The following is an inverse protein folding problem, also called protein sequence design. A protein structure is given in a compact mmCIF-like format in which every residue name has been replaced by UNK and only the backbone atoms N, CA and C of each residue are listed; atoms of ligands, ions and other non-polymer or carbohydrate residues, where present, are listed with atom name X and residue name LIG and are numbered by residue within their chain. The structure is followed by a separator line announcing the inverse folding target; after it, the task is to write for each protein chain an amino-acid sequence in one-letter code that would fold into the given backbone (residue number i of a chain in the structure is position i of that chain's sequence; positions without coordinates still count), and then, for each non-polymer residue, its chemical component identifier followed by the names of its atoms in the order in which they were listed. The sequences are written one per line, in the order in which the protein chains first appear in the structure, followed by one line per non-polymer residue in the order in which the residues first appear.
data_IF_557684895329
#
_entry.id   IF_557684895329
#
_cell.length_a   1.000
_cell.length_b   1.000
_cell.length_c   1.000
_cell.angle_alpha   90.00
_cell.angle_beta   90.00
_cell.angle_gamma   90.00
#
_symmetry.space_group_name_H-M   'P 1'
#
loop_
_entity.id
_entity.type
_entity.pdbx_description
1 polymer ?
#
# COMPACT_ATOMS: atom_id res chain seq x y z
N UNK A 1 19.57 -7.58 -2.12
CA UNK A 1 18.14 -8.13 -2.10
C UNK A 1 17.26 -6.53 -2.01
N UNK A 2 16.73 -5.96 -3.57
CA UNK A 2 17.30 -4.89 -3.23
C UNK A 2 15.71 -3.36 -3.39
N UNK A 3 14.72 -3.74 -3.74
CA UNK A 3 13.79 -3.44 -3.34
C UNK A 3 12.62 -3.27 -2.36
N UNK A 4 11.93 -2.59 -1.10
CA UNK A 4 11.67 -2.77 0.12
C UNK A 4 10.61 -1.75 -0.08
N UNK A 5 9.32 -2.32 0.31
CA UNK A 5 7.87 -1.50 0.85
C UNK A 5 8.15 -0.76 2.64
N UNK A 6 8.17 0.24 2.44
CA UNK A 6 8.22 1.28 3.62
C UNK A 6 6.86 0.99 4.09
N UNK A 7 6.61 0.70 5.30
CA UNK A 7 5.37 0.90 6.21
C UNK A 7 5.60 2.51 7.03
N UNK A 8 4.18 2.71 6.75
CA UNK A 8 4.53 4.24 7.82
C UNK A 8 4.88 5.47 7.19
N UNK A 9 5.13 6.44 7.66
CA UNK A 9 5.67 7.92 7.15
C UNK A 9 6.82 7.59 7.53
N UNK A 10 7.92 8.52 6.45
CA UNK A 10 8.90 8.53 6.69
C UNK A 10 9.13 9.68 7.35
N UNK A 11 10.38 9.54 8.15
CA UNK A 11 11.20 10.56 9.10
C UNK A 11 12.66 10.37 9.14
N UNK A 12 13.05 11.53 9.84
CA UNK A 12 14.44 12.01 9.46
C UNK A 12 15.22 10.99 10.36
N UNK A 13 14.67 10.31 11.21
CA UNK A 13 15.13 9.28 12.27
C UNK A 13 14.94 7.74 11.81
N UNK A 14 14.13 7.05 10.61
CA UNK A 14 13.87 6.14 10.09
C UNK A 14 15.37 6.00 9.08
N UNK A 15 15.50 7.28 8.27
CA UNK A 15 16.74 7.43 7.77
C UNK A 15 18.15 7.28 8.21
N UNK A 16 18.17 7.53 9.72
CA UNK A 16 19.66 7.41 10.54
C UNK A 16 19.06 6.26 10.78
N UNK A 17 18.51 5.46 10.77
CA UNK A 17 18.03 3.59 11.40
C UNK A 17 19.08 3.26 10.29
N UNK A 18 19.10 2.94 9.09
CA UNK A 18 19.13 2.92 7.72
C UNK A 18 20.34 3.41 7.20
N UNK A 19 21.30 4.04 7.42
CA UNK A 19 21.83 5.06 6.76
C UNK A 19 22.43 4.41 5.61
N UNK A 20 22.60 2.57 5.21
CA UNK A 20 23.39 2.46 3.84
C UNK A 20 21.75 1.92 2.43
N UNK A 21 20.84 2.29 3.27
CA UNK A 21 19.53 2.04 2.78
C UNK A 21 19.45 3.42 1.81
N UNK A 22 19.11 3.56 0.27
CA UNK A 22 17.82 4.40 -0.19
C UNK A 22 16.64 4.27 -0.19
N UNK A 23 16.36 5.70 0.21
CA UNK A 23 14.46 6.18 0.39
C UNK A 23 14.39 6.80 -0.35
N UNK A 24 13.41 6.30 -1.59
CA UNK A 24 12.89 6.90 -2.42
C UNK A 24 11.55 8.09 -1.98
N UNK A 25 11.74 9.59 -1.99
CA UNK A 25 10.06 10.18 -1.57
C UNK A 25 9.57 10.64 -3.02
N UNK A 26 8.12 10.80 -2.50
CA UNK A 26 7.64 12.02 -3.56
C UNK A 26 8.10 13.69 -3.32
N UNK A 27 8.81 14.12 -4.18
CA UNK A 27 9.10 15.28 -4.05
C UNK A 27 8.64 16.39 -5.23
N UNK A 28 9.13 16.95 -5.42
CA UNK A 28 8.73 18.44 -6.60
C UNK A 28 9.69 19.24 -7.22
N UNK A 29 9.38 19.56 -8.21
CA UNK A 29 10.49 19.91 -9.50
C UNK A 29 11.44 21.49 -8.98
N UNK A 30 10.68 21.77 -7.99
CA UNK A 30 11.57 23.40 -7.78
C UNK A 30 12.16 22.08 -6.07
N UNK A 31 12.22 21.47 -5.74
CA UNK A 31 12.93 20.82 -4.81
C UNK A 31 13.08 21.80 -3.34
N UNK A 32 11.99 22.07 -2.47
CA UNK A 32 11.49 22.83 -1.90
C UNK A 32 10.11 22.33 -1.71
N UNK A 33 9.87 23.62 -0.45
CA UNK A 33 8.41 22.91 0.75
C UNK A 33 8.69 22.00 2.06
N UNK A 34 9.09 21.69 2.73
CA UNK A 34 9.28 20.69 3.71
C UNK A 34 8.00 21.29 5.29
N UNK A 35 8.10 20.29 6.05
CA UNK A 35 7.44 20.42 7.51
C UNK A 35 6.22 19.17 7.25
N UNK A 36 5.57 19.89 8.72
CA UNK A 36 4.22 19.14 9.35
C UNK A 36 3.40 18.26 8.63
N UNK A 37 2.89 19.33 7.16
CA UNK A 37 2.45 18.95 6.05
C UNK A 37 2.81 18.58 4.53
N UNK A 38 4.31 18.55 4.30
CA UNK A 38 4.82 18.70 3.24
C UNK A 38 5.03 16.58 2.47
N UNK A 39 4.22 15.79 3.10
CA UNK A 39 4.22 14.93 3.71
C UNK A 39 5.56 14.23 3.38
N UNK A 40 5.70 13.17 2.09
CA UNK A 40 7.07 12.57 2.49
C UNK A 40 8.32 13.52 2.16
N UNK A 41 8.66 14.22 1.67
CA UNK A 41 9.45 15.37 1.95
C UNK A 41 10.10 15.99 2.71
N UNK A 42 9.43 16.10 3.85
CA UNK A 42 10.13 15.87 5.36
C UNK A 42 11.67 14.81 5.68
N UNK A 43 12.06 14.08 4.68
CA UNK A 43 13.33 13.29 4.53
C UNK A 43 14.21 14.21 3.80
N UNK A 44 13.75 14.82 2.88
CA UNK A 44 14.50 15.83 1.78
C UNK A 44 16.02 16.01 2.35
N UNK A 45 16.63 16.25 3.07
CA UNK A 45 17.47 16.86 3.48
C UNK A 45 18.43 15.42 4.07
N UNK A 46 18.06 14.77 3.97
CA UNK A 46 18.95 13.31 4.55
C UNK A 46 19.98 12.63 3.45
N UNK A 47 21.28 12.03 3.80
CA UNK A 47 21.87 11.96 2.73
C UNK A 47 21.71 10.73 1.95
N UNK A 48 20.91 9.86 2.72
CA UNK A 48 19.99 8.68 1.75
C UNK A 48 18.75 8.79 1.27
N UNK A 49 18.34 9.93 0.99
CA UNK A 49 16.89 10.65 0.74
C UNK A 49 17.06 10.74 -1.08
N UNK A 50 16.04 10.09 -1.65
CA UNK A 50 16.75 10.20 -2.96
C UNK A 50 15.03 10.89 -3.62
N UNK A 51 14.57 12.18 -3.92
CA UNK A 51 13.37 12.49 -4.19
C UNK A 51 12.84 12.21 -5.50
N UNK A 52 12.05 11.59 -5.95
CA UNK A 52 11.34 11.63 -7.39
C UNK A 52 10.22 12.53 -7.23
N UNK A 53 10.71 13.93 -8.67
CA UNK A 53 9.58 14.72 -8.24
C UNK A 53 8.39 14.23 -9.11
N UNK A 54 7.23 14.43 -8.46
CA UNK A 54 5.80 13.80 -8.77
C UNK A 54 4.67 15.26 -8.73
N UNK A 55 5.38 16.09 -8.94
CA UNK A 55 4.72 17.74 -8.93
C UNK A 55 5.56 18.39 -8.92
N UNK A 56 5.04 19.65 -10.06
CA UNK A 56 5.88 21.03 -10.09
C UNK A 56 6.59 21.84 -9.00
N UNK A 57 5.66 21.87 -7.97
CA UNK A 57 5.32 22.58 -6.43
C UNK A 57 5.17 22.25 -5.28
N UNK A 58 5.31 22.62 -4.62
CA UNK A 58 5.18 22.12 -3.12
C UNK A 58 3.53 22.39 -2.61
N UNK A 59 3.02 23.53 -3.37
CA UNK A 59 1.50 24.21 -3.17
C UNK A 59 0.49 23.35 -4.05
N UNK A 60 -0.87 24.20 -3.84
CA UNK A 60 -2.26 23.46 -4.12
C UNK A 60 -2.77 24.64 -5.43
N UNK A 61 -2.00 25.03 -6.06
CA UNK A 61 -2.74 26.02 -7.08
C UNK A 61 -2.65 24.94 -8.05
N UNK A 62 -3.97 25.30 -9.51
CA UNK A 62 -3.67 23.97 -10.41
C UNK A 62 -2.35 23.83 -11.15
N UNK A 63 -1.34 24.83 -11.54
CA UNK A 63 -0.23 24.70 -12.30
C UNK A 63 0.77 23.95 -11.43
N UNK A 64 0.90 23.79 -10.21
CA UNK A 64 1.62 23.02 -9.37
C UNK A 64 1.61 21.70 -9.46
N UNK A 65 0.58 20.84 -9.98
CA UNK A 65 0.76 19.73 -9.84
C UNK A 65 0.96 19.05 -11.71
N UNK A 66 1.35 18.63 -11.70
CA UNK A 66 2.00 17.51 -13.53
C UNK A 66 0.56 17.24 -13.64
N UNK A 67 0.51 17.49 -15.26
CA UNK A 67 -0.28 16.82 -16.49
C UNK A 67 -0.08 16.30 -16.96
N UNK A 68 -0.43 15.62 -17.99
CA UNK A 68 -0.13 14.54 -19.27
C UNK A 68 0.88 15.04 -20.84
N UNK A 69 0.84 16.62 -19.97
CA UNK A 69 1.63 17.14 -21.06
C UNK A 69 3.24 17.03 -20.79
N UNK A 70 3.32 17.09 -19.31
CA UNK A 70 4.98 16.82 -18.62
C UNK A 70 5.85 15.64 -19.06
N UNK A 71 4.80 15.13 -19.92
CA UNK A 71 5.30 13.38 -20.41
C UNK A 71 7.30 13.55 -20.28
N UNK A 72 7.30 14.42 -20.98
CA UNK A 72 8.85 14.48 -21.31
C UNK A 72 9.70 14.67 -20.26
N UNK A 73 9.38 15.73 -18.95
CA UNK A 73 10.25 16.58 -18.08
C UNK A 73 10.23 14.81 -17.03
N UNK A 74 8.92 14.78 -17.02
CA UNK A 74 8.65 13.06 -16.20
C UNK A 74 9.67 12.14 -16.18
N UNK A 75 9.58 11.99 -17.77
CA UNK A 75 10.71 10.77 -18.16
C UNK A 75 12.24 10.98 -17.91
N UNK A 76 12.56 12.03 -18.25
CA UNK A 76 13.65 12.60 -17.47
C UNK A 76 13.83 12.25 -15.99
N UNK A 77 12.96 12.86 -15.28
CA UNK A 77 12.96 12.55 -13.89
C UNK A 77 13.07 10.78 -13.77
N UNK A 78 12.51 10.09 -14.15
CA UNK A 78 12.63 8.50 -14.14
C UNK A 78 14.13 8.38 -14.07
N UNK A 79 14.11 8.40 -15.32
CA UNK A 79 15.79 8.14 -15.59
C UNK A 79 17.03 8.77 -14.61
N UNK A 80 16.93 10.29 -14.08
CA UNK A 80 17.55 10.89 -13.39
C UNK A 80 17.66 9.35 -11.81
N UNK A 81 16.51 9.44 -11.47
CA UNK A 81 16.68 8.30 -10.24
C UNK A 81 17.31 6.72 -10.49
N UNK A 82 16.55 6.57 -11.45
CA UNK A 82 16.92 5.08 -12.20
C UNK A 82 18.57 4.84 -12.23
N UNK A 83 19.37 5.98 -12.49
CA UNK A 83 20.64 5.67 -12.69
C UNK A 83 21.13 6.11 -11.10
N UNK A 84 20.64 6.51 -10.09
CA UNK A 84 21.08 6.14 -8.85
C UNK A 84 20.99 5.18 -8.44
N UNK A 85 19.57 4.41 -8.43
CA UNK A 85 19.18 3.70 -8.02
C UNK A 85 19.37 2.03 -8.75
N UNK A 86 19.53 1.92 -10.03
CA UNK A 86 20.14 0.63 -10.57
C UNK A 86 21.23 0.01 -10.05
N UNK A 87 22.30 0.66 -10.06
CA UNK A 87 23.60 0.41 -9.78
C UNK A 87 23.61 -0.02 -8.27
N UNK A 88 23.19 0.40 -7.01
CA UNK A 88 22.90 0.06 -5.74
C UNK A 88 21.91 -1.23 -6.20
N UNK A 89 21.12 -1.42 -6.55
CA UNK A 89 19.87 -2.49 -6.57
C UNK A 89 20.92 -3.87 -7.05
N UNK A 90 21.64 -3.27 -8.04
CA UNK A 90 22.84 -4.38 -9.15
C UNK A 90 23.66 -5.15 -7.52
N UNK A 91 24.32 -3.99 -6.76
CA UNK A 91 25.29 -4.33 -5.74
C UNK A 91 24.19 -4.55 -4.30
N UNK A 92 23.05 -4.92 -4.70
CA UNK A 92 22.56 -5.66 -3.58
C UNK A 92 22.20 -5.05 -2.42
N UNK A 93 22.10 -3.22 -2.40
CA UNK A 93 22.00 -2.62 -2.13
C UNK A 93 20.50 -2.61 -1.25
N UNK A 94 19.92 -1.91 -0.30
CA UNK A 94 18.50 -1.64 -0.08
C UNK A 94 18.17 -0.38 -0.53
N UNK A 95 16.46 -0.47 -1.16
CA UNK A 95 15.91 1.04 -1.69
C UNK A 95 14.60 0.64 -1.26
N UNK A 96 14.24 1.90 -0.33
CA UNK A 96 12.88 1.84 0.23
C UNK A 96 11.63 2.58 -0.48
N UNK A 97 10.70 1.70 -0.93
CA UNK A 97 9.62 2.64 -1.72
C UNK A 97 8.74 2.69 -0.74
N UNK A 98 7.97 3.81 -0.72
CA UNK A 98 6.57 4.33 0.66
C UNK A 98 5.51 3.49 -0.17
N UNK A 99 5.33 2.44 0.77
CA UNK A 99 4.05 1.89 0.26
C UNK A 99 2.87 2.82 0.39
N UNK A 100 2.74 3.77 0.96
CA UNK A 100 1.79 4.95 -0.01
C UNK A 100 1.41 5.43 -0.97
N UNK A 101 2.40 4.61 -2.26
CA UNK A 101 2.73 4.42 -3.32
C UNK A 101 3.81 6.91 -3.52
N UNK A 102 4.37 6.73 -4.84
CA UNK A 102 4.63 7.88 -5.22
C UNK A 102 3.38 8.37 -6.25
N UNK A 103 3.19 10.10 -5.96
CA UNK A 103 2.39 10.34 -7.31
C UNK A 103 1.02 10.27 -6.25
N UNK A 104 0.40 9.51 -5.17
CA UNK A 104 -0.42 9.50 -4.82
C UNK A 104 -0.71 10.50 -3.79
N UNK A 105 -1.55 10.74 -3.25
CA UNK A 105 -1.96 12.05 -2.09
C UNK A 105 -1.86 13.34 -2.65
N UNK A 106 -0.83 13.89 -2.12
CA UNK A 106 -0.93 15.69 -2.45
C UNK A 106 -0.36 15.64 -3.41
N UNK A 107 -0.10 14.84 -4.49
CA UNK A 107 0.17 15.09 -5.99
C UNK A 107 -0.76 14.50 -6.76
N UNK A 108 -1.55 13.42 -6.32
CA UNK A 108 -2.80 13.38 -7.42
C UNK A 108 -2.58 12.78 -8.67
N UNK A 109 -1.77 12.31 -9.09
CA UNK A 109 -1.17 12.31 -10.43
C UNK A 109 -2.39 11.25 -10.98
N UNK A 110 -2.96 10.14 -10.35
CA UNK A 110 -4.11 9.48 -11.15
C UNK A 110 -5.10 10.42 -11.48
N UNK A 111 -5.58 11.49 -10.99
CA UNK A 111 -6.30 12.43 -11.37
C UNK A 111 -6.13 13.43 -12.17
N UNK A 112 -4.62 13.42 -12.41
CA UNK A 112 -4.35 14.91 -13.16
C UNK A 112 -3.73 14.51 -14.17
N UNK A 113 -2.44 13.82 -14.06
CA UNK A 113 -1.83 13.04 -14.70
C UNK A 113 -1.58 11.43 -14.77
N UNK A 114 -2.74 11.16 -15.42
CA UNK A 114 -3.01 9.32 -15.18
C UNK A 114 -2.18 9.03 -16.30
N UNK A 115 -1.63 9.43 -17.35
CA UNK A 115 -0.57 8.83 -18.06
C UNK A 115 1.15 8.85 -17.65
N UNK A 116 0.76 10.16 -17.04
CA UNK A 116 2.69 10.08 -16.47
C UNK A 116 2.39 8.62 -15.21
N UNK A 117 1.05 9.02 -14.02
CA UNK A 117 1.21 7.80 -13.12
C UNK A 117 1.33 6.59 -13.82
N UNK A 118 0.46 6.04 -14.85
CA UNK A 118 0.80 4.87 -15.21
C UNK A 118 2.25 4.40 -15.70
N UNK A 119 2.68 5.62 -16.24
CA UNK A 119 4.36 5.17 -16.66
C UNK A 119 5.18 4.79 -15.08
N UNK A 120 4.77 5.83 -14.07
CA UNK A 120 5.59 5.37 -12.88
C UNK A 120 5.12 4.11 -11.72
N UNK A 121 3.76 3.81 -12.15
CA UNK A 121 3.37 2.08 -12.29
C UNK A 121 4.00 1.37 -12.92
N UNK A 122 4.31 1.47 -14.06
CA UNK A 122 4.77 0.28 -15.15
C UNK A 122 6.44 0.80 -14.82
N UNK A 123 6.93 1.38 -14.34
CA UNK A 123 8.61 1.50 -13.83
C UNK A 123 9.04 1.00 -12.76
N UNK A 124 8.14 1.23 -11.58
CA UNK A 124 8.47 1.00 -10.02
C UNK A 124 8.10 -0.61 -10.35
N UNK A 125 6.84 -1.22 -10.92
CA UNK A 125 6.52 -2.51 -10.73
C UNK A 125 7.65 -3.28 -11.35
N UNK A 126 8.95 -3.00 -12.70
CA UNK A 126 9.63 -3.23 -13.31
C UNK A 126 10.68 -3.35 -12.21
N UNK A 127 11.03 -2.33 -11.31
CA UNK A 127 12.10 -2.79 -10.53
C UNK A 127 11.50 -3.62 -9.27
N UNK A 128 10.37 -4.00 -8.90
CA UNK A 128 10.07 -5.02 -7.70
C UNK A 128 10.39 -6.13 -8.91
N UNK A 129 9.74 -6.49 -10.12
CA UNK A 129 10.34 -7.78 -10.75
C UNK A 129 11.35 -8.48 -10.72
N UNK A 130 12.79 -7.49 -10.63
CA UNK A 130 14.40 -7.84 -10.41
C UNK A 130 14.44 -8.06 -9.12
N UNK A 131 13.22 -8.14 -8.05
CA UNK A 131 13.85 -8.49 -6.36
C UNK A 131 13.49 -9.78 -6.24
N UNK A 132 12.86 -11.06 -7.08
CA UNK A 132 13.11 -12.35 -6.54
C UNK A 132 11.75 -12.50 -5.53
N UNK A 133 11.48 -13.23 -5.22
CA UNK A 133 10.33 -14.55 -5.24
C UNK A 133 9.93 -14.45 -3.29
N UNK A 134 9.99 -13.15 -2.89
CA UNK A 134 9.19 -12.98 -1.50
C UNK A 134 7.53 -12.76 -1.93
N UNK A 135 6.71 -13.80 -2.01
CA UNK A 135 5.34 -13.11 -1.79
C UNK A 135 4.73 -12.03 -1.26
N UNK A 136 3.78 -11.37 -1.79
CA UNK A 136 3.63 -10.20 -1.02
C UNK A 136 2.20 -10.28 -0.97
N UNK A 137 0.75 -10.19 -0.05
CA UNK A 137 -0.23 -10.24 0.26
C UNK A 137 -0.68 -8.64 1.10
N UNK A 138 -1.61 -7.61 0.57
CA UNK A 138 -1.83 -6.71 1.33
C UNK A 138 -3.50 -6.82 0.79
N UNK A 139 -4.21 -7.07 2.50
CA UNK A 139 -5.55 -7.42 2.36
C UNK A 139 -6.43 -6.32 2.95
N UNK A 140 -7.29 -5.66 2.76
CA UNK A 140 -8.37 -4.93 3.57
C UNK A 140 -9.49 -5.43 4.05
N UNK A 141 -9.47 -5.32 5.21
CA UNK A 141 -10.24 -6.06 5.84
C UNK A 141 -11.48 -5.41 6.83
N UNK A 142 -12.54 -5.24 6.58
CA UNK A 142 -13.53 -4.68 6.86
C UNK A 142 -14.98 -5.57 7.00
N UNK A 143 -15.42 -4.80 8.22
CA UNK A 143 -17.16 -5.32 8.76
C UNK A 143 -17.88 -4.56 9.97
N UNK A 144 -18.62 -5.45 10.07
CA UNK A 144 -19.28 -4.35 11.28
C UNK A 144 -18.84 -4.44 12.00
N UNK A 145 -19.30 -2.90 12.65
CA UNK A 145 -18.61 -2.79 14.84
C UNK A 145 -19.42 -3.53 15.95
N UNK A 146 -20.54 -4.64 15.54
CA UNK A 146 -20.67 -5.38 16.52
C UNK A 146 -20.55 -6.67 15.91
N UNK A 147 -19.81 -7.12 15.26
CA UNK A 147 -19.76 -8.29 14.39
C UNK A 147 -18.44 -9.17 15.84
N UNK A 148 -19.12 -10.17 16.69
CA UNK A 148 -18.29 -11.07 17.28
C UNK A 148 -18.35 -12.38 17.14
N UNK A 149 -17.86 -12.62 16.12
CA UNK A 149 -17.33 -14.40 16.12
C UNK A 149 -16.16 -14.47 15.35
N UNK A 150 -14.91 -14.52 16.57
CA UNK A 150 -13.17 -14.88 16.86
C UNK A 150 -13.21 -15.83 16.04
N UNK A 151 -13.91 -16.82 16.21
CA UNK A 151 -13.35 -17.91 15.79
C UNK A 151 -13.69 -17.91 14.14
N UNK A 152 -14.64 -17.57 13.65
CA UNK A 152 -15.44 -16.99 12.69
C UNK A 152 -14.36 -16.19 11.64
N UNK A 153 -13.76 -15.01 11.80
CA UNK A 153 -12.32 -14.24 11.54
C UNK A 153 -11.49 -14.94 11.57
N UNK A 154 -10.92 -15.56 13.24
CA UNK A 154 -9.65 -16.24 12.44
C UNK A 154 -9.03 -17.57 11.33
N UNK A 155 -10.56 -18.42 11.47
CA UNK A 155 -10.40 -19.51 10.57
C UNK A 155 -10.64 -18.79 8.62
N UNK A 156 -11.43 -17.58 8.67
CA UNK A 156 -11.64 -16.84 7.30
C UNK A 156 -10.15 -16.24 7.32
N UNK A 157 -9.79 -15.54 7.97
CA UNK A 157 -8.25 -15.21 7.56
C UNK A 157 -7.10 -15.95 7.20
N UNK A 158 -7.31 -16.77 8.24
CA UNK A 158 -6.05 -18.24 7.99
C UNK A 158 -6.11 -19.08 6.67
N UNK A 159 -7.73 -19.24 6.18
CA UNK A 159 -7.96 -19.75 5.08
C UNK A 159 -7.70 -18.79 3.93
N UNK A 160 -8.18 -17.64 3.80
CA UNK A 160 -7.53 -16.59 2.79
C UNK A 160 -6.10 -15.98 2.36
N UNK A 161 -5.49 -15.78 3.59
CA UNK A 161 -4.13 -15.36 3.37
C UNK A 161 -3.19 -16.63 3.97
N UNK A 162 -3.66 -17.37 4.34
CA UNK A 162 -2.44 -18.26 4.81
C UNK A 162 -2.34 -19.73 4.10
N UNK A 163 -3.55 -20.93 3.99
CA UNK A 163 -3.25 -21.82 3.43
C UNK A 163 -2.73 -22.25 2.21
N UNK A 164 -2.71 -21.54 1.20
CA UNK A 164 -1.97 -21.75 -0.28
C UNK A 164 -0.43 -20.72 -0.25
N UNK A 165 -0.23 -19.96 0.87
CA UNK A 165 0.78 -19.40 0.98
C UNK A 165 1.99 -20.03 1.22
N UNK A 166 3.45 -19.42 -0.07
CA UNK A 166 4.67 -20.09 0.16
C UNK A 166 5.27 -19.53 1.66
N UNK A 167 5.94 -20.42 2.28
CA UNK A 167 6.38 -19.96 3.24
C UNK A 167 7.37 -18.84 3.43
N UNK A 168 6.99 -17.79 3.87
CA UNK A 168 8.43 -17.17 4.04
C UNK A 168 6.95 -14.86 3.19
N UNK A 169 6.31 -15.44 3.13
CA UNK A 169 4.96 -14.55 2.42
C UNK A 169 5.05 -13.36 3.49
N UNK A 170 5.05 -12.44 2.39
CA UNK A 170 4.53 -11.18 3.62
C UNK A 170 3.44 -11.12 3.82
N UNK A 171 2.47 -10.76 4.92
CA UNK A 171 1.14 -10.33 4.62
C UNK A 171 0.49 -8.86 5.74
N UNK A 172 -0.06 -8.38 4.90
CA UNK A 172 -0.32 -6.84 5.28
C UNK A 172 -1.96 -6.68 5.42
N UNK A 173 -2.08 -6.37 6.58
CA UNK A 173 -3.63 -6.46 7.11
C UNK A 173 -3.77 -4.77 7.10
N UNK A 174 -4.97 -3.97 6.38
CA UNK A 174 -5.32 -2.70 6.67
C UNK A 174 -6.72 -2.72 6.93
N UNK A 175 -6.60 -1.98 7.82
CA UNK A 175 -7.93 -1.64 8.48
C UNK A 175 -8.74 -0.32 9.55
N UNK A 176 -9.81 -0.32 9.26
CA UNK A 176 -10.70 1.12 9.75
C UNK A 176 -10.44 1.55 11.19
N UNK A 177 -9.95 0.61 12.24
CA UNK A 177 -9.67 0.56 13.33
C UNK A 177 -10.74 0.42 14.47
N UNK A 178 -11.93 0.54 13.67
CA UNK A 178 -13.51 0.29 14.35
C UNK A 178 -13.30 -1.08 15.86
N UNK A 179 -14.45 -1.01 16.42
CA UNK A 179 -14.67 -2.40 17.36
C UNK A 179 -14.99 -3.55 16.17
N UNK A 180 -15.58 -4.57 16.62
CA UNK A 180 -15.69 -5.56 15.91
C UNK A 180 -14.75 -6.08 15.02
N UNK A 181 -15.17 -6.02 13.40
CA UNK A 181 -14.29 -6.86 12.49
C UNK A 181 -13.39 -6.36 12.73
N UNK A 182 -12.93 -4.89 12.65
CA UNK A 182 -11.56 -4.08 12.42
C UNK A 182 -10.64 -4.71 13.68
N UNK A 183 -11.36 -5.02 14.84
CA UNK A 183 -10.68 -5.14 16.29
C UNK A 183 -9.77 -6.31 15.75
N UNK A 184 -10.79 -7.53 14.97
CA UNK A 184 -10.64 -9.34 15.29
C UNK A 184 -9.46 -9.13 14.21
N UNK A 185 -9.11 -8.09 13.00
CA UNK A 185 -8.41 -8.21 11.92
C UNK A 185 -6.97 -7.70 12.44
N UNK A 186 -7.13 -7.17 13.54
CA UNK A 186 -5.96 -6.40 13.93
C UNK A 186 -5.61 -7.09 15.15
N UNK A 187 -6.02 -7.76 15.73
CA UNK A 187 -5.65 -9.24 16.49
C UNK A 187 -5.19 -10.21 15.81
N UNK A 188 -5.90 -10.70 15.06
CA UNK A 188 -5.17 -11.75 13.82
C UNK A 188 -4.01 -11.32 13.17
N UNK A 189 -3.87 -10.18 12.72
CA UNK A 189 -2.31 -9.68 12.40
C UNK A 189 -1.35 -9.62 13.58
N UNK A 190 -1.49 -9.28 14.86
CA UNK A 190 -0.67 -9.42 15.75
C UNK A 190 -0.64 -10.57 15.94
N UNK A 191 -1.24 -11.10 16.28
CA UNK A 191 -0.99 -13.46 16.67
C UNK A 191 -0.36 -13.68 15.57
N UNK A 192 -0.37 -13.51 14.42
CA UNK A 192 0.56 -13.95 13.01
C UNK A 192 1.98 -13.05 12.90
N UNK A 193 2.20 -11.96 13.24
CA UNK A 193 3.43 -10.75 12.91
C UNK A 193 3.02 -10.74 11.70
N UNK A 194 1.67 -10.17 11.31
CA UNK A 194 1.62 -10.08 9.69
C UNK A 194 1.67 -8.07 10.01
N UNK A 195 2.04 -7.66 9.16
CA UNK A 195 2.01 -6.03 9.08
C UNK A 195 0.72 -5.06 8.97
N UNK A 196 0.88 -4.54 10.15
CA UNK A 196 -0.16 -3.73 10.31
C UNK A 196 -0.25 -2.05 9.62
N UNK A 197 -1.56 -1.89 9.23
CA UNK A 197 -1.95 -0.35 8.44
C UNK A 197 -3.41 -0.08 9.34
N UNK A 198 -3.13 0.49 10.28
CA UNK A 198 -4.48 0.82 10.78
C UNK A 198 -4.39 2.04 10.48
N UNK A 199 -5.93 2.46 9.82
CA UNK A 199 -6.40 3.76 9.27
C UNK A 199 -7.61 4.38 10.04
N UNK A 200 -7.44 5.82 10.66
CA UNK A 200 -8.78 6.20 11.58
C UNK A 200 -9.34 7.01 10.99
N UNK A 201 -10.69 6.68 11.06
CA UNK A 201 -11.74 7.31 10.20
C UNK A 201 -11.37 9.20 11.66
N UNK A 202 -11.38 10.33 10.65
CA UNK A 202 -11.19 11.98 11.09
C UNK A 202 -13.17 12.37 11.42
N UNK A 203 -13.33 11.94 12.01
CA UNK A 203 -14.64 12.38 12.88
C UNK A 203 -14.64 13.64 13.18
N UNK A 204 -13.26 14.42 13.58
CA UNK A 204 -13.39 16.02 14.20
C UNK A 204 -13.42 16.31 12.29
N UNK A 205 -13.11 16.18 11.35
CA UNK A 205 -12.87 16.67 10.03
C UNK A 205 -14.07 16.50 9.42
N UNK A 206 -14.46 15.38 9.33
CA UNK A 206 -15.76 15.24 8.58
C UNK A 206 -17.21 14.32 8.99
N UNK A 207 -17.13 13.89 10.07
CA UNK A 207 -18.11 13.37 10.77
C UNK A 207 -18.28 12.14 10.21
N UNK A 208 -19.48 11.40 10.09
CA UNK A 208 -20.13 10.50 9.68
C UNK A 208 -19.54 9.98 8.15
N UNK A 209 -19.05 11.62 6.96
CA UNK A 209 -19.21 10.99 6.00
C UNK A 209 -17.28 10.58 5.89
N UNK A 210 -16.84 10.78 7.20
CA UNK A 210 -15.32 10.77 7.08
C UNK A 210 -15.38 8.69 6.73
N UNK A 211 -16.12 7.68 7.16
CA UNK A 211 -16.30 6.83 7.18
C UNK A 211 -15.59 6.44 5.59
N UNK A 212 -16.81 7.10 4.77
CA UNK A 212 -16.45 6.64 3.33
C UNK A 212 -15.32 7.57 2.65
N UNK A 213 -15.16 8.45 2.90
CA UNK A 213 -13.49 9.29 2.82
C UNK A 213 -12.52 8.25 3.05
N UNK A 214 -12.52 7.15 4.60
CA UNK A 214 -11.38 6.10 4.87
C UNK A 214 -11.36 5.33 3.92
N UNK A 215 -12.59 4.81 3.35
CA UNK A 215 -12.94 3.74 2.44
C UNK A 215 -12.43 3.80 1.45
N UNK A 216 -12.39 5.34 0.88
CA UNK A 216 -11.44 5.32 -0.57
C UNK A 216 -10.30 5.66 -0.22
N UNK A 217 -9.59 5.83 0.85
CA UNK A 217 -7.80 6.53 1.31
C UNK A 217 -7.66 5.00 1.56
N UNK A 218 -8.38 4.15 2.05
CA UNK A 218 -7.28 2.83 1.88
C UNK A 218 -7.65 1.64 0.78
N UNK A 219 -8.35 1.96 0.19
CA UNK A 219 -8.42 1.25 -1.30
C UNK A 219 -7.32 2.34 -2.04
N UNK A 220 -7.19 3.48 -2.39
CA UNK A 220 -6.05 3.98 -3.47
C UNK A 220 -4.75 3.57 -2.23
N UNK A 221 -4.83 3.22 -1.23
CA UNK A 221 -3.52 2.65 -0.60
C UNK A 221 -3.05 1.43 -1.31
N UNK A 222 -4.14 0.59 -1.34
CA UNK A 222 -3.87 -0.66 -2.09
C UNK A 222 -3.80 -1.24 -3.09
N UNK A 223 -4.66 0.42 -4.01
CA UNK A 223 -3.83 0.24 -5.37
C UNK A 223 -2.37 0.36 -5.95
N UNK A 224 -1.88 1.96 -4.98
CA UNK A 224 -0.12 1.58 -4.77
C UNK A 224 0.09 0.26 -4.45
N UNK A 225 0.11 -0.19 -4.04
CA UNK A 225 0.80 -1.55 -3.50
C UNK A 225 0.63 -2.71 -4.68
N UNK A 226 -0.95 -2.92 -5.15
CA UNK A 226 -0.72 -3.99 -6.39
C UNK A 226 -0.05 -2.85 -7.84
N UNK A 227 -0.28 -1.86 -8.11
CA UNK A 227 0.21 -0.90 -9.06
C UNK A 227 1.69 -0.31 -8.95
N UNK A 228 1.80 -0.74 -8.41
CA UNK A 228 3.54 0.29 -7.98
C UNK A 228 4.21 -1.09 -7.30
N UNK A 229 3.65 -1.84 -6.66
CA UNK A 229 4.62 -2.76 -5.89
C UNK A 229 4.48 -4.23 -5.89
N UNK A 230 3.57 -4.55 -7.11
CA UNK A 230 3.17 -5.70 -7.71
C UNK A 230 2.67 -6.87 -6.57
N UNK A 231 1.95 -6.42 -5.53
CA UNK A 231 1.77 -7.10 -4.23
C UNK A 231 0.39 -7.58 -4.81
N UNK A 232 0.04 -8.74 -4.27
CA UNK A 232 -1.36 -9.60 -4.39
C UNK A 232 -2.28 -8.46 -3.33
N UNK A 233 -3.49 -7.56 -4.29
CA UNK A 233 -4.17 -6.79 -2.93
C UNK A 233 -5.62 -7.36 -3.54
N UNK A 234 -5.91 -7.47 -2.33
CA UNK A 234 -7.57 -8.01 -1.98
C UNK A 234 -7.88 -7.54 -0.97
N UNK A 235 -9.46 -7.87 -0.98
CA UNK A 235 -10.57 -6.85 0.54
C UNK A 235 -11.23 -8.53 0.57
N UNK A 236 -11.28 -8.31 2.05
CA UNK A 236 -12.08 -9.60 2.90
C UNK A 236 -13.16 -8.38 4.00
N UNK A 237 -14.42 -9.22 3.40
CA UNK A 237 -14.99 -8.26 4.01
C UNK A 237 -16.23 -9.29 5.02
N UNK A 238 -15.90 -9.33 6.24
CA UNK A 238 -16.76 -9.83 7.55
C UNK A 238 -18.01 -9.42 7.49
N UNK A 239 -19.06 -9.87 8.00
CA UNK A 239 -20.45 -9.18 8.08
C UNK A 239 -20.17 -7.99 8.78
N UNK A 240 -21.08 -7.28 8.12
CA UNK A 240 -21.42 -5.85 8.31
C UNK A 240 -22.57 -4.77 7.62
N UNK A 241 -22.74 -3.74 7.62
CA UNK A 241 -23.77 -2.85 7.87
C UNK A 241 -23.05 -1.93 6.46
N UNK A 242 -23.78 -0.51 6.10
CA UNK A 242 -23.37 -0.23 5.10
C UNK A 242 -21.97 0.35 4.77
N UNK A 243 -21.27 0.80 6.05
CA UNK A 243 -19.54 1.00 6.02
C UNK A 243 -18.91 -0.30 4.78
N UNK A 244 -19.19 -1.36 5.50
CA UNK A 244 -18.66 -2.54 4.94
C UNK A 244 -19.34 -2.74 3.42
N UNK A 245 -20.21 -2.53 3.06
CA UNK A 245 -21.34 -2.94 1.93
C UNK A 245 -20.65 -1.58 0.81
N UNK A 246 -20.18 -0.43 1.43
CA UNK A 246 -19.56 0.45 0.54
C UNK A 246 -17.97 0.38 0.16
N UNK A 247 -17.13 -0.28 1.23
CA UNK A 247 -16.07 -0.62 1.02
C UNK A 247 -15.52 -1.98 0.05
N UNK A 248 -16.89 -2.94 0.26
CA UNK A 248 -16.56 -3.70 -0.92
C UNK A 248 -17.17 -2.86 -2.67
N UNK A 249 -18.16 -2.37 -2.52
CA UNK A 249 -18.70 -1.43 -3.53
C UNK A 249 -16.88 -0.77 -4.60
N UNK A 250 -16.57 -0.03 -3.29
CA UNK A 250 -15.12 0.21 -4.03
C UNK A 250 -14.18 -0.74 -4.56
N UNK A 251 -14.46 -1.97 -3.60
CA UNK A 251 -13.45 -2.79 -4.44
C UNK A 251 -13.86 -3.37 -5.51
N UNK A 252 -15.05 -3.57 -6.06
CA UNK A 252 -15.40 -4.13 -7.03
C UNK A 252 -14.98 -3.15 -8.32
N UNK A 253 -15.29 -1.77 -8.01
CA UNK A 253 -15.31 -0.70 -8.72
C UNK A 253 -13.99 -0.73 -8.93
N UNK A 254 -13.01 -0.88 -8.41
CA UNK A 254 -11.26 -1.00 -8.60
C UNK A 254 -10.45 -2.09 -9.19
N UNK A 255 -11.61 -3.32 -9.31
CA UNK A 255 -11.23 -4.59 -9.93
C UNK A 255 -10.38 -5.31 -8.64
N UNK A 256 -10.36 -5.07 -7.52
CA UNK A 256 -9.90 -5.88 -6.59
C UNK A 256 -10.76 -7.00 -6.36
N UNK A 257 -9.87 -8.48 -6.00
CA UNK A 257 -10.39 -9.81 -5.29
C UNK A 257 -11.32 -9.21 -3.92
N UNK A 258 -12.52 -9.99 -4.23
CA UNK A 258 -13.28 -9.61 -2.87
C UNK A 258 -13.89 -11.14 -2.45
N UNK A 259 -13.44 -11.29 -1.02
CA UNK A 259 -13.55 -12.28 -0.38
C UNK A 259 -14.40 -12.18 1.11
N UNK A 260 -15.55 -13.20 1.24
CA UNK A 260 -16.41 -12.93 2.23
C UNK A 260 -16.10 -14.24 3.31
N UNK A 261 -15.64 -13.60 4.91
CA UNK A 261 -15.96 -14.47 5.86
C UNK A 261 -17.64 -14.45 5.91
N UNK A 262 -17.86 -15.80 5.92
CA UNK A 262 -19.16 -16.47 6.50
C UNK A 262 -19.76 -17.41 4.75
N UNK A 263 -19.89 -16.75 4.04
CA UNK A 263 -20.35 -17.23 3.04
C UNK A 263 -19.23 -17.92 1.74
N UNK A 264 -17.84 -17.56 1.79
CA UNK A 264 -16.87 -18.11 1.29
C UNK A 264 -16.02 -19.19 1.96
N UNK A 265 -16.28 -19.36 3.21
CA UNK A 265 -15.25 -20.06 4.03
C UNK A 265 -16.12 -21.51 3.68
N UNK A 266 -16.98 -22.02 3.32
CA UNK A 266 -17.03 -23.44 2.78
C UNK A 266 -16.74 -23.46 1.57
N UNK A 267 -17.40 -22.39 0.51
CA UNK A 267 -16.52 -22.68 -0.76
C UNK A 267 -15.72 -22.64 -1.33
N UNK A 268 -14.60 -22.61 -0.54
CA UNK A 268 -13.22 -22.75 -1.24
C UNK A 268 -13.21 -24.29 -0.28
N UNK A 269 -12.98 -25.81 -1.04
CA UNK A 269 -12.91 -26.76 -0.23
C UNK A 269 -11.41 -26.94 0.02
N UNK A 270 -11.05 -26.95 1.71
CA UNK A 270 -9.56 -27.44 2.22
C UNK A 270 -8.83 -28.03 0.98
N UNK A 271 -7.43 -27.46 0.71
CA UNK A 271 -6.96 -28.31 -0.48
C UNK A 271 -7.02 -29.18 0.36
N UNK A 272 -6.62 -30.27 -0.55
CA UNK A 272 -6.54 -31.91 0.22
C UNK A 272 -4.91 -32.02 0.57
N UNK A 273 -4.57 -32.08 1.69
CA UNK A 273 -3.48 -32.48 2.26
C UNK A 273 -3.62 -33.92 2.18
N UNK A 274 -3.05 -34.14 0.89
CA UNK A 274 -2.77 -35.55 0.42
C UNK A 274 -1.53 -35.74 -0.76
N UNK A 275 -0.40 -35.52 -0.15
CA UNK A 275 0.72 -36.41 -0.64
C UNK A 275 1.51 -37.21 0.05
N UNK A 276 1.22 -38.29 1.05
CA UNK A 276 1.75 -38.90 1.45
C UNK A 276 2.92 -39.91 0.07
N UNK A 277 4.10 -39.29 0.81
CA UNK A 277 5.16 -39.60 0.60
C UNK A 277 5.38 -41.30 1.03
N UNK A 278 4.83 -42.37 0.77
CA UNK A 278 5.32 -43.48 1.15
C UNK A 278 6.73 -44.13 0.68
N UNK A 279 8.15 -44.15 1.51
CA UNK A 279 8.63 -44.78 1.44
C UNK A 279 10.08 -44.45 -0.42
#
# INVERSE_FOLDING_TARGET
MPMRLYHGYYSPQACRDEPEATFIYGDNFQRYGRGKYAGQAIIRDMPNALGLAVKHEPKRDHRSYLSNDDIQVFINELHRVHEVIAPRLRAGGTVYWPADGLGTGLAEMPKRAPLLYKKLCAYSSGLFRLKGDTDYISAIVCGGTKFNNDDLAHKGLGQFLVEDQKAGTVIEIIQGGAGGADRMAADWATLNGSVQTPMKVNFKRHGYAGIEILNHDMATRLEARRDQARVKALVIGMPGGKGTAHMLSIAHDRGFEVLHIGSDIQARPASSSQASFEL
#
